data_IF_701324191359
#
_entry.id   IF_701324191359
#
_cell.length_a   1.000
_cell.length_b   1.000
_cell.length_c   1.000
_cell.angle_alpha   90.00
_cell.angle_beta   90.00
_cell.angle_gamma   90.00
#
_symmetry.space_group_name_H-M   'P 1'
#
loop_
_entity.id
_entity.type
_entity.pdbx_description
1 polymer ?
#
# COMPACT_ATOMS: atom_id res chain seq x y z
N UNK A 1 16.50 -8.74 12.07
CA UNK A 1 14.83 -8.29 11.73
C UNK A 1 14.40 -6.71 12.06
N UNK A 2 14.11 -5.99 10.94
CA UNK A 2 13.97 -4.95 10.86
C UNK A 2 12.09 -5.15 11.64
N UNK A 3 12.32 -3.99 12.08
CA UNK A 3 10.90 -3.68 13.04
C UNK A 3 9.96 -2.71 11.86
N UNK A 4 8.70 -2.72 11.44
CA UNK A 4 7.94 -2.15 10.12
C UNK A 4 7.80 -0.61 11.41
N UNK A 5 7.43 0.72 10.34
CA UNK A 5 7.30 1.76 11.32
C UNK A 5 5.73 1.87 11.68
N UNK A 6 5.50 2.08 12.71
CA UNK A 6 4.38 2.10 13.68
C UNK A 6 3.40 2.76 12.81
N UNK A 7 3.60 4.05 11.93
CA UNK A 7 2.72 4.47 10.85
C UNK A 7 2.18 3.56 10.02
N UNK A 8 2.77 2.62 9.53
CA UNK A 8 2.10 1.86 8.37
C UNK A 8 0.76 1.06 8.88
N UNK A 9 0.30 1.06 9.78
CA UNK A 9 -0.53 0.17 10.60
C UNK A 9 -1.81 0.83 10.15
N UNK A 10 -2.48 1.01 8.88
CA UNK A 10 -3.44 1.92 8.48
C UNK A 10 -4.00 1.32 6.62
N UNK A 11 -5.33 1.95 6.51
CA UNK A 11 -5.41 2.25 5.27
C UNK A 11 -4.79 3.39 4.06
N UNK A 12 -4.26 3.47 3.53
CA UNK A 12 -3.69 3.88 2.61
C UNK A 12 -4.28 3.86 1.12
N UNK A 13 -4.50 5.45 0.73
CA UNK A 13 -4.84 5.69 -0.55
C UNK A 13 -4.04 6.65 -1.67
N UNK A 14 -3.96 6.07 -2.60
CA UNK A 14 -2.67 6.33 -3.41
C UNK A 14 -2.78 7.76 -4.06
N UNK A 15 -2.49 8.52 -3.78
CA UNK A 15 -2.26 10.26 -4.01
C UNK A 15 -1.79 10.21 -5.90
N UNK A 16 -1.85 9.95 -6.37
CA UNK A 16 -1.73 10.33 -7.75
C UNK A 16 -0.97 11.50 -8.48
N UNK A 17 -1.63 12.31 -7.33
CA UNK A 17 -0.79 14.19 -7.69
C UNK A 17 0.47 14.30 -6.96
N UNK A 18 0.71 13.41 -6.17
CA UNK A 18 2.39 13.42 -5.26
C UNK A 18 3.58 12.47 -5.71
N UNK A 19 3.02 11.03 -6.90
CA UNK A 19 3.53 10.78 -7.13
C UNK A 19 4.96 11.40 -7.92
N UNK A 20 6.45 11.22 -7.58
CA UNK A 20 7.32 11.31 -8.22
C UNK A 20 8.49 10.45 -8.96
N UNK A 21 8.81 10.51 -9.81
CA UNK A 21 10.01 9.44 -10.25
C UNK A 21 9.24 8.19 -10.57
N UNK A 22 9.92 7.19 -9.53
CA UNK A 22 9.72 5.83 -9.48
C UNK A 22 9.21 5.22 -7.73
N UNK A 23 8.53 6.36 -7.29
CA UNK A 23 8.07 6.75 -6.14
C UNK A 23 6.30 6.78 -6.05
N UNK A 24 5.81 5.70 -5.67
CA UNK A 24 4.61 6.21 -5.26
C UNK A 24 3.69 6.21 -3.53
N UNK A 25 3.08 7.73 -3.89
CA UNK A 25 2.66 8.93 -2.66
C UNK A 25 1.42 7.83 -2.28
N UNK A 26 1.26 7.29 -0.61
CA UNK A 26 -0.09 7.35 -0.12
C UNK A 26 -0.50 8.14 1.04
N UNK A 27 -1.57 8.43 1.27
CA UNK A 27 -2.08 8.87 2.18
C UNK A 27 -3.14 8.61 3.11
N UNK A 28 -3.17 8.76 4.58
CA UNK A 28 -4.28 8.10 4.76
C UNK A 28 -5.62 8.31 4.26
N UNK A 29 -6.90 7.84 4.94
CA UNK A 29 -8.38 7.77 4.07
C UNK A 29 -8.86 8.73 4.48
N UNK A 30 -8.69 9.68 5.40
CA UNK A 30 -8.97 11.17 6.26
C UNK A 30 -8.14 12.23 5.31
N UNK A 31 -7.55 11.96 4.42
CA UNK A 31 -6.76 12.85 3.54
C UNK A 31 -7.77 13.51 2.58
N UNK A 32 -7.69 14.79 2.65
CA UNK A 32 -8.53 15.90 1.66
C UNK A 32 -8.42 16.00 0.36
N UNK A 33 -8.43 14.47 -0.31
CA UNK A 33 -7.95 14.31 -1.97
C UNK A 33 -8.77 15.26 -2.77
N UNK A 34 -8.09 15.77 -3.97
CA UNK A 34 -9.18 16.27 -4.94
C UNK A 34 -10.10 15.32 -5.78
N UNK A 35 -10.87 15.87 -6.35
CA UNK A 35 -11.88 15.23 -6.99
C UNK A 35 -10.79 14.18 -7.99
N UNK A 36 -11.40 12.94 -7.86
CA UNK A 36 -10.70 11.75 -8.90
C UNK A 36 -11.70 10.67 -8.88
N UNK A 37 -11.54 10.09 -10.45
CA UNK A 37 -12.19 8.49 -10.66
C UNK A 37 -12.42 7.83 -10.12
N UNK A 38 -12.08 7.38 -8.69
CA UNK A 38 -11.69 6.00 -7.69
C UNK A 38 -10.41 6.45 -7.54
N UNK A 39 -9.92 5.65 -6.54
CA UNK A 39 -8.30 5.76 -6.16
C UNK A 39 -8.02 4.13 -5.59
N UNK A 40 -6.58 4.20 -5.80
CA UNK A 40 -6.29 2.82 -5.86
C UNK A 40 -6.09 2.98 -3.91
N UNK A 41 -5.91 1.79 -3.51
CA UNK A 41 -5.49 1.78 -1.94
C UNK A 41 -4.73 0.64 -1.46
N UNK A 42 -4.64 0.33 -0.42
CA UNK A 42 -3.91 -0.83 0.67
C UNK A 42 -4.25 -0.56 2.26
N UNK A 43 -4.02 -1.69 2.72
CA UNK A 43 -4.49 -1.83 4.24
C UNK A 43 -3.59 -2.69 4.75
N UNK A 44 -3.01 -2.15 5.87
CA UNK A 44 -1.90 -3.09 6.84
C UNK A 44 -2.25 -2.96 8.02
N UNK A 45 -2.63 -4.37 8.69
CA UNK A 45 -2.74 -4.36 9.72
C UNK A 45 -1.79 -5.27 10.84
N UNK A 46 -2.02 -4.82 11.79
CA UNK A 46 -0.37 -5.19 12.88
C UNK A 46 0.13 -6.69 12.77
N UNK A 47 -1.19 -7.74 12.55
CA UNK A 47 -0.94 -8.72 12.57
C UNK A 47 -0.21 -9.95 11.07
N UNK A 48 0.15 -8.93 10.30
CA UNK A 48 0.65 -9.40 8.92
C UNK A 48 -0.58 -9.49 7.84
N UNK A 49 -1.60 -9.10 8.20
CA UNK A 49 -3.09 -8.95 7.14
C UNK A 49 -2.74 -8.12 6.57
N UNK A 50 -2.98 -8.47 4.82
CA UNK A 50 -2.88 -7.21 4.10
C UNK A 50 -4.38 -7.04 3.15
N UNK A 51 -4.72 -6.28 2.73
CA UNK A 51 -5.85 -6.13 1.72
C UNK A 51 -5.18 -4.91 0.51
N UNK A 52 -5.52 -5.76 -0.72
CA UNK A 52 -5.30 -4.60 -1.74
C UNK A 52 -6.50 -4.07 -2.34
N UNK A 53 -6.83 -2.63 -2.26
CA UNK A 53 -8.05 -2.40 -3.09
C UNK A 53 -7.35 -1.59 -4.55
N UNK A 54 -7.24 -2.27 -5.34
CA UNK A 54 -7.43 -2.01 -6.90
C UNK A 54 -8.71 -1.17 -7.22
N UNK A 55 -8.35 -0.28 -7.88
CA UNK A 55 -9.25 0.67 -9.14
C UNK A 55 -10.10 -0.13 -9.89
N UNK A 56 -11.45 -0.28 -9.21
CA UNK A 56 -12.31 -1.74 -10.14
C UNK A 56 -12.83 -1.06 -11.09
N UNK A 57 -12.98 -2.05 -12.14
CA UNK A 57 -13.63 -1.81 -13.57
C UNK A 57 -15.10 -2.33 -13.00
N UNK A 58 -16.10 -2.00 -12.98
CA UNK A 58 -17.40 -2.12 -12.32
C UNK A 58 -17.21 -3.60 -11.49
N UNK A 59 -18.01 -4.54 -11.32
CA UNK A 59 -18.22 -5.59 -10.02
C UNK A 59 -17.47 -6.05 -9.85
N UNK A 60 -15.72 -6.20 -9.99
CA UNK A 60 -14.74 -6.39 -9.35
C UNK A 60 -14.79 -6.57 -8.10
N UNK A 61 -14.28 -7.56 -6.92
CA UNK A 61 -14.47 -8.02 -5.82
C UNK A 61 -13.60 -6.70 -5.54
N UNK A 62 -13.89 -5.81 -4.65
CA UNK A 62 -13.42 -4.10 -4.05
C UNK A 62 -11.84 -4.43 -3.34
N UNK A 63 -11.72 -5.60 -2.91
CA UNK A 63 -10.89 -6.04 -1.84
C UNK A 63 -10.50 -7.24 -2.04
N UNK A 64 -8.65 -7.46 -2.35
CA UNK A 64 -7.99 -8.58 -2.35
C UNK A 64 -7.05 -8.64 -1.26
N UNK A 65 -7.92 -9.92 -0.53
CA UNK A 65 -6.78 -10.13 0.82
C UNK A 65 -5.44 -10.91 0.30
N UNK A 66 -4.14 -10.25 1.44
CA UNK A 66 -3.27 -11.05 1.54
C UNK A 66 -2.54 -10.87 2.39
N UNK A 67 -1.18 -10.97 2.70
CA UNK A 67 -0.38 -10.95 4.26
C UNK A 67 1.00 -10.17 3.01
N UNK A 68 1.26 -9.64 4.44
CA UNK A 68 2.48 -9.02 3.92
C UNK A 68 3.61 -9.38 5.10
N UNK A 69 4.83 -8.93 4.55
CA UNK A 69 6.13 -9.37 6.08
C UNK A 69 7.06 -8.20 5.68
N UNK A 70 7.57 -7.86 6.94
CA UNK A 70 8.65 -6.41 6.83
C UNK A 70 9.97 -7.84 6.65
N UNK A 71 10.69 -6.82 5.96
CA UNK A 71 12.31 -7.67 5.59
C UNK A 71 12.94 -6.77 5.89
N UNK A 72 14.65 -7.30 5.50
CA UNK A 72 15.54 -6.31 5.55
C UNK A 72 15.71 -5.22 4.47
N UNK A 73 16.12 -4.48 5.10
CA UNK A 73 16.42 -3.38 4.29
C UNK A 73 15.18 -2.15 3.73
N UNK A 74 14.03 -2.13 4.80
CA UNK A 74 12.96 -1.58 4.52
C UNK A 74 12.29 -1.99 3.47
N UNK A 75 11.98 -3.24 3.43
CA UNK A 75 11.20 -4.23 2.21
C UNK A 75 10.00 -4.20 2.89
N UNK A 76 8.83 -4.68 2.01
CA UNK A 76 7.31 -5.38 2.44
C UNK A 76 7.25 -6.52 0.93
N UNK A 77 7.20 -7.18 1.49
CA UNK A 77 6.84 -8.72 0.44
C UNK A 77 5.08 -8.59 0.96
N UNK A 78 4.78 -8.76 -0.14
CA UNK A 78 3.44 -9.01 -0.73
C UNK A 78 3.20 -10.13 -1.39
N UNK A 79 2.09 -11.22 -0.10
CA UNK A 79 1.84 -12.51 -0.87
C UNK A 79 0.65 -12.51 -0.57
N UNK A 80 -0.11 -13.01 -2.27
CA UNK A 80 -2.05 -13.11 -2.17
C UNK A 80 -2.24 -14.61 -1.93
N UNK A 81 -1.57 -15.75 -2.10
CA UNK A 81 -2.10 -17.05 -2.14
C UNK A 81 -2.20 -17.95 -3.67
N UNK A 82 -2.23 -16.73 -4.71
CA UNK A 82 -2.39 -17.20 -6.10
C UNK A 82 -3.54 -16.22 -7.19
N UNK A 83 -4.31 -15.09 -5.88
CA UNK A 83 -5.38 -14.80 -6.28
C UNK A 83 -4.92 -13.21 -7.01
N UNK A 84 -3.62 -13.20 -6.80
CA UNK A 84 -2.57 -12.07 -7.44
C UNK A 84 -1.30 -12.87 -7.04
N UNK A 85 -0.63 -12.09 -8.31
CA UNK A 85 1.11 -12.12 -7.88
C UNK A 85 1.97 -11.45 -6.85
N UNK A 86 2.53 -11.80 -6.62
CA UNK A 86 3.39 -11.91 -5.02
C UNK A 86 3.70 -10.37 -5.79
N UNK A 87 4.11 -9.66 -4.59
CA UNK A 87 4.90 -7.83 -4.97
C UNK A 87 5.83 -7.72 -3.70
N UNK A 88 7.13 -7.17 -4.11
CA UNK A 88 8.06 -6.16 -3.10
C UNK A 88 7.98 -4.93 -3.46
N UNK A 89 7.72 -4.21 -1.98
CA UNK A 89 7.74 -2.59 -2.13
C UNK A 89 8.64 -2.23 -1.35
N UNK A 90 9.48 -0.99 -1.42
CA UNK A 90 10.84 -0.51 -0.65
C UNK A 90 10.01 0.59 -0.33
N UNK A 91 10.01 0.75 1.03
CA UNK A 91 9.54 1.59 1.93
C UNK A 91 10.43 3.18 2.04
N UNK A 92 10.66 4.24 1.10
CA UNK A 92 11.23 5.08 0.87
C UNK A 92 10.82 5.65 1.85
N UNK A 93 9.58 6.25 2.67
CA UNK A 93 9.52 7.22 3.38
C UNK A 93 7.96 6.54 4.34
N UNK A 94 7.53 6.22 5.40
CA UNK A 94 6.38 6.30 6.19
C UNK A 94 6.61 7.20 7.85
N UNK A 95 5.39 7.50 7.58
CA UNK A 95 4.41 8.84 8.92
C UNK A 95 3.25 8.24 9.08
N UNK A 96 3.02 9.20 10.00
CA UNK A 96 1.48 9.09 10.31
C UNK A 96 0.23 10.35 9.29
N UNK A 97 1.21 10.47 8.14
CA UNK A 97 0.33 11.70 7.00
C UNK A 97 0.78 11.01 5.74
N UNK A 98 2.03 10.25 5.49
CA UNK A 98 2.40 9.68 4.26
C UNK A 98 3.08 8.07 3.93
N UNK A 99 2.77 7.48 3.37
CA UNK A 99 3.47 6.58 2.68
C UNK A 99 4.49 6.50 1.64
N UNK A 100 5.85 5.94 1.18
CA UNK A 100 5.98 6.36 -0.25
C UNK A 100 6.59 4.95 -0.10
N UNK A 101 6.53 4.71 -1.40
CA UNK A 101 6.86 3.16 -1.84
C UNK A 101 7.68 3.25 -2.72
N UNK A 102 8.43 2.62 -3.45
CA UNK A 102 8.83 2.06 -5.07
C UNK A 102 8.41 0.82 -4.92
N UNK A 103 8.21 0.50 -6.02
CA UNK A 103 7.65 -1.16 -6.44
C UNK A 103 9.04 -1.99 -7.10
N UNK A 104 9.18 -3.14 -6.66
CA UNK A 104 10.76 -3.76 -6.84
C UNK A 104 10.26 -4.99 -7.83
N UNK A 105 9.17 -5.60 -8.01
CA UNK A 105 8.99 -6.95 -8.68
C UNK A 105 6.95 -6.50 -8.12
#
# INVERSE_FOLDING_TARGET
>A
MGEPPSGLFRSWLHSYEEDHEDVRVYRPDDFPFPPARGRRGMEFAPDGTFVDHPLGRGDAPGAVPGRWRFVPDRRIELTFGGDRPDRELEIVRCDADVLQVRRLT
#
